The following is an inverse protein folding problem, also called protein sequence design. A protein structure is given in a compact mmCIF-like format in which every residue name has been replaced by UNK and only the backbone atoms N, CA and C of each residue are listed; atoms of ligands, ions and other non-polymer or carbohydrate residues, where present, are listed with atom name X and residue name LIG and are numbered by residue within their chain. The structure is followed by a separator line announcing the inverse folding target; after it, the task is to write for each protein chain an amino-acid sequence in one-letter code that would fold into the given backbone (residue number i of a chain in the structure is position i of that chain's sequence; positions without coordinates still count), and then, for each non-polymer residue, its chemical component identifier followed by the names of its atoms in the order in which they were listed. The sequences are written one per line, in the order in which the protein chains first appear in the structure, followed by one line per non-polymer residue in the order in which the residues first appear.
data_IF_709226660535
#
_entry.id   IF_709226660535
#
_cell.length_a   1.000
_cell.length_b   1.000
_cell.length_c   1.000
_cell.angle_alpha   90.00
_cell.angle_beta   90.00
_cell.angle_gamma   90.00
#
_symmetry.space_group_name_H-M   'P 1'
#
loop_
_entity.id
_entity.type
_entity.pdbx_description
1 polymer ?
#
# COMPACT_ATOMS: atom_id res chain seq x y z
N UNK A 1 -40.49 -14.59 -44.18
CA UNK A 1 -40.48 -14.90 -42.58
C UNK A 1 -39.68 -14.29 -41.74
N UNK A 2 -41.07 -13.77 -40.91
CA UNK A 2 -41.21 -12.77 -39.80
C UNK A 2 -40.28 -13.36 -38.47
N UNK A 3 -39.11 -12.60 -38.38
CA UNK A 3 -38.60 -13.32 -37.26
C UNK A 3 -38.98 -12.18 -36.10
N UNK A 4 -39.55 -12.99 -35.52
CA UNK A 4 -40.30 -12.32 -33.75
C UNK A 4 -39.27 -12.33 -32.77
N UNK A 5 -38.10 -11.75 -32.61
CA UNK A 5 -37.54 -11.24 -31.18
C UNK A 5 -38.54 -11.51 -30.30
N UNK A 6 -38.35 -12.87 -29.40
CA UNK A 6 -38.59 -12.49 -28.10
C UNK A 6 -38.25 -11.53 -27.28
N UNK A 7 -38.43 -10.48 -26.63
CA UNK A 7 -37.98 -9.36 -25.81
C UNK A 7 -37.08 -10.27 -24.74
N UNK A 8 -37.63 -11.52 -24.42
CA UNK A 8 -36.49 -12.12 -23.36
C UNK A 8 -35.21 -12.11 -23.78
N UNK A 9 -35.55 -12.55 -24.90
CA UNK A 9 -34.13 -13.36 -25.35
C UNK A 9 -33.14 -12.54 -25.84
N UNK A 10 -33.94 -11.33 -26.09
CA UNK A 10 -32.55 -10.16 -26.73
C UNK A 10 -32.09 -9.28 -25.60
N UNK A 11 -32.60 -9.36 -24.15
CA UNK A 11 -32.72 -8.82 -23.07
C UNK A 11 -31.75 -9.75 -22.80
N UNK A 12 -31.88 -10.87 -22.34
CA UNK A 12 -30.60 -12.41 -22.03
C UNK A 12 -29.30 -12.01 -22.93
N UNK A 13 -29.39 -12.08 -24.18
CA UNK A 13 -28.12 -11.88 -25.17
C UNK A 13 -27.88 -10.42 -24.95
N UNK A 14 -28.25 -9.37 -24.32
CA UNK A 14 -27.82 -8.20 -24.38
C UNK A 14 -26.86 -8.06 -22.57
N UNK A 15 -27.85 -8.58 -22.05
CA UNK A 15 -27.33 -8.62 -20.52
C UNK A 15 -25.62 -9.61 -20.30
N UNK A 16 -25.60 -10.83 -20.92
CA UNK A 16 -24.70 -11.55 -21.52
C UNK A 16 -23.24 -10.87 -21.94
N UNK A 17 -24.05 -9.79 -23.17
CA UNK A 17 -22.88 -9.00 -23.67
C UNK A 17 -22.41 -8.05 -22.78
N UNK A 18 -23.19 -7.73 -22.18
CA UNK A 18 -22.73 -6.52 -21.35
C UNK A 18 -21.72 -6.67 -19.92
N UNK A 19 -22.18 -8.08 -19.18
CA UNK A 19 -21.26 -9.28 -18.49
C UNK A 19 -19.94 -9.17 -18.82
N UNK A 20 -19.86 -9.87 -19.90
CA UNK A 20 -18.52 -9.82 -20.81
C UNK A 20 -17.56 -8.95 -21.41
N UNK A 21 -18.34 -7.54 -21.40
CA UNK A 21 -17.54 -6.10 -21.78
C UNK A 21 -17.16 -5.57 -20.08
N UNK A 22 -18.07 -6.09 -19.21
CA UNK A 22 -17.52 -5.26 -17.67
C UNK A 22 -16.47 -6.79 -17.31
N UNK A 23 -16.18 -7.89 -17.42
CA UNK A 23 -15.35 -8.50 -17.68
C UNK A 23 -14.00 -8.64 -18.03
N UNK A 24 -14.11 -7.74 -19.44
CA UNK A 24 -12.80 -7.46 -19.62
C UNK A 24 -12.32 -5.78 -19.92
N UNK A 25 -13.65 -5.22 -18.97
CA UNK A 25 -12.91 -3.80 -18.92
C UNK A 25 -12.86 -3.63 -17.00
N UNK A 26 -12.61 -4.67 -16.47
CA UNK A 26 -12.48 -4.90 -15.20
C UNK A 26 -10.60 -4.43 -15.32
N UNK A 27 -9.97 -3.41 -14.65
CA UNK A 27 -8.66 -3.35 -14.21
C UNK A 27 -8.24 -4.18 -13.53
N UNK A 28 -7.76 -5.06 -14.40
CA UNK A 28 -6.47 -6.30 -13.69
C UNK A 28 -5.72 -5.34 -12.96
N UNK A 29 -5.45 -5.50 -11.64
CA UNK A 29 -4.56 -4.55 -10.67
C UNK A 29 -3.02 -4.67 -11.28
N UNK A 30 -2.57 -3.42 -11.64
CA UNK A 30 -1.69 -3.30 -12.76
C UNK A 30 -0.49 -2.98 -11.08
N UNK A 31 0.46 -4.46 -11.68
CA UNK A 31 1.89 -4.18 -10.25
C UNK A 31 1.77 -2.76 -10.50
N UNK A 32 2.94 -2.49 -9.58
CA UNK A 32 3.62 -0.89 -9.38
C UNK A 32 4.71 -1.22 -9.88
N UNK A 33 4.95 -0.76 -11.44
CA UNK A 33 6.48 -0.66 -11.73
C UNK A 33 7.38 0.07 -10.78
N UNK A 34 8.18 -0.86 -10.32
CA UNK A 34 9.61 -0.07 -9.02
C UNK A 34 10.64 0.01 -9.62
N UNK A 35 10.87 0.15 -11.07
CA UNK A 35 12.05 0.42 -12.09
C UNK A 35 12.00 2.06 -12.34
N UNK A 36 10.56 2.56 -11.90
CA UNK A 36 10.54 3.65 -12.42
C UNK A 36 10.37 4.78 -10.92
N UNK A 37 11.46 5.29 -10.39
CA UNK A 37 10.79 5.67 -9.02
C UNK A 37 10.21 7.27 -9.15
N UNK A 38 9.08 7.76 -8.69
CA UNK A 38 8.70 8.83 -8.71
C UNK A 38 8.61 9.37 -7.19
N UNK A 39 8.31 11.06 -6.83
CA UNK A 39 8.26 10.75 -5.26
C UNK A 39 6.80 12.72 -6.04
N UNK A 40 6.93 12.68 -6.96
CA UNK A 40 6.33 13.58 -7.33
C UNK A 40 4.54 13.64 -7.26
N UNK A 41 4.05 14.57 -6.96
CA UNK A 41 2.34 14.46 -6.91
C UNK A 41 1.85 15.53 -7.55
N UNK A 42 1.00 15.04 -8.59
CA UNK A 42 0.48 15.85 -9.68
C UNK A 42 -0.70 16.75 -8.19
N UNK A 43 -1.62 17.87 -8.85
CA UNK A 43 -2.26 18.82 -8.29
C UNK A 43 -3.68 17.73 -8.03
N UNK A 44 -3.96 17.09 -9.20
CA UNK A 44 -5.43 16.38 -8.89
C UNK A 44 -5.36 15.30 -7.96
N UNK A 45 -3.76 14.48 -8.05
CA UNK A 45 -4.02 13.21 -6.66
C UNK A 45 -3.78 13.70 -5.73
N UNK A 46 -3.21 15.06 -5.35
CA UNK A 46 -3.00 15.64 -4.23
C UNK A 46 -4.47 16.31 -3.56
N UNK A 47 -4.89 16.71 -4.58
CA UNK A 47 -6.43 17.10 -3.93
C UNK A 47 -7.74 16.30 -3.93
N UNK A 48 -7.64 15.03 -4.54
CA UNK A 48 -8.24 13.92 -4.02
C UNK A 48 -7.87 14.02 -2.59
N UNK A 49 -6.12 13.38 -2.36
CA UNK A 49 -6.03 12.35 -1.17
C UNK A 49 -6.39 13.63 -0.11
N UNK A 50 -6.66 15.33 -0.24
CA UNK A 50 -6.29 15.85 0.81
C UNK A 50 -8.30 16.28 1.22
N UNK A 51 -8.90 15.81 0.43
CA UNK A 51 -10.29 16.23 0.33
C UNK A 51 -10.67 14.62 1.00
N UNK A 52 -10.50 13.59 0.24
CA UNK A 52 -11.23 12.54 0.28
C UNK A 52 -10.28 11.29 1.38
N UNK A 53 -8.99 11.22 1.12
CA UNK A 53 -8.08 10.34 2.01
C UNK A 53 -7.78 10.75 3.21
N UNK A 54 -7.19 12.03 3.32
CA UNK A 54 -6.70 12.66 4.91
C UNK A 54 -7.57 12.34 6.18
N UNK A 55 -9.48 12.41 5.77
CA UNK A 55 -9.76 11.94 6.54
C UNK A 55 -9.84 10.54 7.52
N UNK A 56 -9.32 9.53 7.04
CA UNK A 56 -8.54 8.61 7.26
C UNK A 56 -7.36 8.04 8.18
N UNK A 57 -6.75 9.10 8.39
CA UNK A 57 -5.21 9.63 8.25
C UNK A 57 -5.34 10.53 9.92
N UNK A 58 -4.62 10.18 10.60
CA UNK A 58 -3.87 11.61 11.87
C UNK A 58 -3.09 12.27 11.09
N UNK A 59 -3.12 13.30 11.26
CA UNK A 59 -2.83 14.37 10.08
C UNK A 59 -1.96 15.36 11.27
N UNK A 60 -0.47 15.50 11.31
CA UNK A 60 0.11 16.40 12.26
C UNK A 60 1.58 17.64 10.92
N UNK A 61 0.75 18.07 11.16
CA UNK A 61 1.73 19.53 10.23
C UNK A 61 2.66 20.30 11.47
N UNK A 62 3.95 19.96 10.74
CA UNK A 62 5.69 20.52 10.94
C UNK A 62 5.58 21.52 10.26
N UNK A 63 5.31 22.49 10.45
CA UNK A 63 5.96 23.86 9.30
C UNK A 63 7.01 24.03 9.66
N UNK A 64 8.09 24.03 10.67
CA UNK A 64 9.39 24.18 10.96
C UNK A 64 9.96 22.98 9.25
N UNK A 65 9.66 21.66 9.32
CA UNK A 65 10.46 20.81 8.68
C UNK A 65 9.64 21.18 7.08
N UNK A 66 8.76 21.56 7.14
CA UNK A 66 8.00 21.62 5.91
C UNK A 66 6.96 20.48 5.48
N UNK A 67 6.90 19.28 6.18
CA UNK A 67 5.97 18.50 6.03
C UNK A 67 4.76 18.36 6.80
N UNK A 68 3.77 17.82 5.80
CA UNK A 68 2.83 17.00 6.33
C UNK A 68 2.99 15.44 6.76
N UNK A 69 2.83 15.17 7.88
CA UNK A 69 2.63 13.75 8.36
C UNK A 69 1.06 13.52 8.52
N UNK A 70 0.96 11.81 7.63
CA UNK A 70 0.05 11.31 7.84
C UNK A 70 0.00 9.58 8.18
N UNK A 71 -0.56 9.14 9.34
CA UNK A 71 -0.70 8.21 9.58
C UNK A 71 -2.08 7.69 9.63
N UNK A 72 -2.59 6.28 9.33
CA UNK A 72 -3.60 5.95 9.14
C UNK A 72 -4.70 5.36 10.20
N UNK A 73 -5.32 5.68 10.87
CA UNK A 73 -6.07 5.79 12.31
C UNK A 73 -6.30 4.29 12.41
N UNK A 74 -6.42 3.25 11.15
CA UNK A 74 -7.07 2.42 11.58
C UNK A 74 -5.69 1.11 11.98
N UNK A 75 -4.54 1.67 11.50
CA UNK A 75 -3.00 1.15 11.80
C UNK A 75 -3.26 0.31 13.21
N UNK A 76 -2.68 -0.29 13.59
CA UNK A 76 -2.40 -0.92 15.05
C UNK A 76 -1.75 -0.35 15.82
N UNK A 77 -1.64 0.95 16.74
CA UNK A 77 -1.07 1.15 17.79
C UNK A 77 -1.07 1.00 18.91
N UNK A 78 -0.85 -0.47 19.05
CA UNK A 78 -0.55 -1.11 20.64
C UNK A 78 0.71 -1.07 20.45
N UNK A 79 1.52 -0.12 21.62
CA UNK A 79 2.85 -0.17 21.81
C UNK A 79 3.71 -1.41 22.17
N UNK A 80 2.81 -2.39 22.71
CA UNK A 80 3.46 -3.63 23.66
C UNK A 80 3.42 -4.71 22.64
N UNK A 81 3.00 -4.55 21.24
CA UNK A 81 2.82 -5.56 20.35
C UNK A 81 3.31 -5.17 18.77
N UNK A 82 4.95 -5.94 18.89
CA UNK A 82 5.48 -5.38 17.46
C UNK A 82 5.23 -5.88 16.24
N UNK A 83 5.09 -4.13 15.34
CA UNK A 83 4.74 -3.83 14.08
C UNK A 83 5.06 -3.15 13.31
N UNK A 84 5.38 -3.34 12.16
CA UNK A 84 5.43 -1.79 11.36
C UNK A 84 4.58 -1.19 10.65
N UNK A 85 4.34 -0.20 10.74
CA UNK A 85 3.40 0.83 9.85
C UNK A 85 4.17 1.25 8.95
N UNK A 86 3.35 2.15 7.97
CA UNK A 86 3.96 3.52 7.09
C UNK A 86 3.20 4.77 7.25
N UNK A 87 4.12 5.53 7.08
CA UNK A 87 4.02 7.02 7.20
C UNK A 87 4.10 7.68 5.75
N UNK A 88 3.07 8.29 5.47
CA UNK A 88 3.17 9.35 4.32
C UNK A 88 3.36 10.47 4.64
N UNK A 89 4.76 10.92 3.97
CA UNK A 89 5.29 12.21 4.05
C UNK A 89 4.85 13.29 3.23
N UNK A 90 3.80 14.52 3.02
CA UNK A 90 4.09 15.21 2.03
C UNK A 90 4.75 16.80 2.29
N UNK A 91 5.60 17.12 1.18
CA UNK A 91 6.14 17.65 0.88
C UNK A 91 5.74 18.53 0.12
N UNK A 92 4.78 19.78 0.56
CA UNK A 92 3.83 20.65 -0.54
C UNK A 92 4.09 21.29 -0.98
N UNK A 93 5.62 21.84 -0.73
CA UNK A 93 6.57 23.42 -1.21
C UNK A 93 7.16 22.87 -2.68
N UNK A 94 7.30 21.37 -2.77
CA UNK A 94 8.28 20.74 -3.96
C UNK A 94 6.94 19.57 -4.58
N UNK A 95 5.93 19.50 -4.54
CA UNK A 95 4.61 18.80 -4.76
C UNK A 95 5.09 17.17 -4.78
N UNK A 96 5.99 16.70 -3.54
CA UNK A 96 6.49 15.47 -3.23
C UNK A 96 5.81 15.01 -2.17
N UNK A 97 5.79 13.78 -2.16
CA UNK A 97 5.26 13.01 -1.09
C UNK A 97 6.19 11.30 -0.80
N UNK A 98 6.47 11.05 0.09
CA UNK A 98 7.20 9.84 0.21
C UNK A 98 6.64 9.24 1.23
N UNK A 99 7.02 7.62 1.35
CA UNK A 99 6.47 6.79 2.44
C UNK A 99 7.76 6.61 2.95
N UNK A 100 7.70 6.01 4.07
CA UNK A 100 8.43 5.90 5.39
C UNK A 100 7.85 4.59 6.18
N UNK A 101 8.77 3.68 6.42
CA UNK A 101 8.34 2.67 6.75
C UNK A 101 8.59 2.78 8.48
N UNK A 102 7.40 2.29 9.82
CA UNK A 102 8.11 3.12 10.84
C UNK A 102 7.28 2.03 12.07
N UNK A 103 8.23 1.38 12.28
CA UNK A 103 8.50 0.21 13.40
C UNK A 103 8.03 0.94 14.56
N UNK A 104 7.06 0.04 15.61
CA UNK A 104 6.18 0.87 16.55
C UNK A 104 7.38 0.79 17.83
N UNK A 105 6.73 1.46 18.96
CA UNK A 105 7.79 1.18 20.17
C UNK A 105 8.21 -0.13 20.69
N UNK A 106 7.43 -1.18 20.70
CA UNK A 106 8.42 -2.58 20.47
C UNK A 106 9.25 -3.17 19.81
N UNK A 107 9.38 -2.84 18.74
CA UNK A 107 10.52 -2.01 18.06
C UNK A 107 11.35 -0.80 17.97
N UNK A 108 11.52 -0.42 19.18
CA UNK A 108 12.46 1.13 19.14
C UNK A 108 14.10 0.50 19.23
N UNK A 109 14.27 -0.52 19.12
CA UNK A 109 15.92 -1.02 18.44
C UNK A 109 15.24 -1.44 17.16
N UNK A 110 14.96 -1.07 15.91
CA UNK A 110 14.90 -1.56 15.03
C UNK A 110 16.44 -2.14 14.65
N UNK A 111 17.12 -1.60 14.52
CA UNK A 111 18.38 -1.74 14.24
C UNK A 111 18.96 -3.32 14.16
N UNK A 112 19.48 -4.04 13.48
CA UNK A 112 20.00 -5.32 13.33
C UNK A 112 18.78 -6.07 13.62
N UNK A 113 17.56 -5.31 12.71
CA UNK A 113 16.54 -6.96 12.87
C UNK A 113 16.41 -6.73 11.43
N UNK A 114 15.75 -7.64 10.74
CA UNK A 114 15.52 -7.77 9.27
C UNK A 114 13.93 -8.11 9.02
N UNK A 115 12.94 -7.74 8.30
CA UNK A 115 11.75 -7.45 7.75
C UNK A 115 11.64 -9.08 6.40
N UNK A 116 11.29 -10.06 6.72
CA UNK A 116 11.56 -11.54 4.87
C UNK A 116 10.21 -11.22 5.07
N UNK A 117 9.91 -11.23 3.68
CA UNK A 117 8.56 -11.70 3.16
C UNK A 117 8.59 -12.46 2.40
N UNK A 118 7.38 -14.00 2.64
CA UNK A 118 8.01 -15.46 1.95
C UNK A 118 6.24 -15.31 0.76
N UNK A 119 6.51 -15.36 -0.06
CA UNK A 119 5.76 -15.16 -1.27
C UNK A 119 5.67 -16.77 -1.83
N UNK A 120 4.21 -17.06 -2.41
CA UNK A 120 4.31 -18.37 -3.50
C UNK A 120 5.73 -18.61 -4.49
N UNK A 121 5.91 -17.45 -5.04
CA UNK A 121 6.70 -16.76 -6.35
C UNK A 121 8.32 -16.89 -5.99
N UNK A 122 8.69 -15.91 -4.87
CA UNK A 122 10.02 -15.10 -3.77
C UNK A 122 10.01 -15.30 -2.76
N UNK A 123 10.97 -14.67 -2.37
CA UNK A 123 11.24 -14.68 -1.03
C UNK A 123 12.38 -13.30 -0.79
N UNK A 124 11.54 -12.54 0.09
CA UNK A 124 12.54 -11.53 0.35
C UNK A 124 12.48 -10.93 1.56
N UNK A 125 14.22 -10.55 1.90
CA UNK A 125 14.51 -9.62 3.17
C UNK A 125 15.23 -8.53 3.22
N UNK A 126 14.49 -7.69 4.40
CA UNK A 126 15.07 -6.10 4.25
C UNK A 126 15.72 -5.94 5.49
N UNK A 127 16.92 -5.76 5.90
CA UNK A 127 17.44 -5.28 6.89
C UNK A 127 17.00 -3.78 7.12
N UNK A 128 16.30 -3.59 8.62
CA UNK A 128 15.77 -2.62 8.73
C UNK A 128 16.49 -1.98 9.65
N UNK A 129 16.76 -0.13 9.33
CA UNK A 129 17.86 0.69 9.60
C UNK A 129 17.31 1.60 9.61
N UNK A 130 18.33 2.78 9.06
CA UNK A 130 18.27 4.36 8.80
C UNK A 130 18.19 4.03 6.71
N UNK A 131 16.69 4.01 6.44
CA UNK A 131 16.90 4.59 4.74
C UNK A 131 16.85 5.42 4.60
N UNK A 132 17.13 5.25 2.82
CA UNK A 132 17.11 6.96 2.17
C UNK A 132 15.04 6.73 1.56
N UNK A 133 14.98 7.76 1.15
CA UNK A 133 13.79 8.05 0.53
C UNK A 133 13.45 6.86 -0.33
N UNK A 134 14.23 6.25 -1.16
CA UNK A 134 14.71 5.18 -2.32
C UNK A 134 14.45 3.66 -1.63
N UNK A 135 15.03 3.73 -0.61
CA UNK A 135 14.90 2.18 -0.02
C UNK A 135 13.37 2.17 0.52
N UNK A 136 13.08 3.14 2.14
CA UNK A 136 11.60 3.00 1.92
C UNK A 136 10.41 3.09 0.87
N UNK A 137 10.85 3.57 -0.68
CA UNK A 137 9.78 3.49 -1.74
C UNK A 137 10.18 2.05 -2.41
N UNK A 138 11.56 1.26 -2.19
CA UNK A 138 11.23 -0.13 -2.64
C UNK A 138 10.95 -0.96 -2.31
N UNK A 139 11.39 -0.52 -0.50
CA UNK A 139 10.94 -1.55 0.19
C UNK A 139 9.37 -1.69 0.58
N UNK A 140 8.46 -0.59 0.40
CA UNK A 140 7.05 -0.56 0.44
C UNK A 140 6.21 -0.97 -0.75
N UNK A 141 7.00 -0.99 -1.70
CA UNK A 141 6.58 -1.09 -3.35
C UNK A 141 6.74 -2.60 -3.13
N UNK A 142 7.47 -3.01 -2.67
CA UNK A 142 7.94 -4.46 -2.77
C UNK A 142 6.84 -5.22 -1.93
N UNK A 143 6.59 -4.49 -0.37
CA UNK A 143 5.66 -5.00 0.36
C UNK A 143 3.91 -5.11 0.50
N UNK A 144 3.57 -3.79 -0.43
CA UNK A 144 2.72 -3.63 -1.43
C UNK A 144 2.14 -4.84 -2.25
N UNK A 145 3.02 -5.17 -3.28
CA UNK A 145 3.12 -5.96 -4.01
C UNK A 145 2.49 -7.45 -3.34
N UNK A 146 3.52 -7.89 -2.35
CA UNK A 146 3.32 -8.98 -1.86
C UNK A 146 1.84 -9.42 -0.83
N UNK A 147 1.57 -7.86 -0.14
CA UNK A 147 0.18 -8.05 0.37
C UNK A 147 -1.05 -8.27 -0.74
N UNK A 148 -0.77 -8.03 -1.93
CA UNK A 148 -2.13 -8.78 -2.87
C UNK A 148 -1.68 -10.22 -3.00
N UNK A 149 -0.55 -11.30 -2.15
CA UNK A 149 -0.80 -12.15 -2.69
C UNK A 149 -1.82 -12.93 -1.04
N UNK A 150 -2.42 -14.05 -1.22
CA UNK A 150 -3.00 -14.29 -0.21
C UNK A 150 -2.14 -15.06 0.54
N UNK A 151 -1.51 -15.72 0.14
CA UNK A 151 -0.63 -16.75 0.77
C UNK A 151 0.87 -16.23 1.25
N UNK A 152 0.88 -14.87 1.16
CA UNK A 152 1.94 -13.80 1.53
C UNK A 152 2.17 -13.96 3.48
N UNK A 153 3.35 -14.25 3.90
CA UNK A 153 3.84 -14.26 5.16
C UNK A 153 4.73 -13.44 5.19
N UNK A 154 4.88 -12.42 6.47
CA UNK A 154 6.08 -11.60 6.94
C UNK A 154 6.36 -12.34 8.22
N UNK A 155 7.38 -11.95 8.49
CA UNK A 155 8.60 -12.18 9.60
C UNK A 155 9.53 -11.11 10.18
N UNK A 156 9.61 -10.82 11.04
CA UNK A 156 10.70 -10.20 11.77
C UNK A 156 11.85 -11.35 12.12
N UNK A 157 12.82 -11.10 11.94
CA UNK A 157 14.57 -11.76 12.37
C UNK A 157 15.20 -10.69 13.42
N UNK A 158 16.18 -11.41 13.64
CA UNK A 158 17.37 -10.46 14.48
C UNK A 158 18.28 -10.76 13.09
N UNK A 159 19.38 -10.16 13.14
CA UNK A 159 20.48 -10.21 12.18
C UNK A 159 21.09 -11.71 12.32
N UNK A 160 20.89 -12.54 13.04
CA UNK A 160 21.78 -14.38 13.19
C UNK A 160 20.34 -14.98 12.94
N UNK A 161 19.31 -14.73 12.44
CA UNK A 161 17.51 -15.36 11.97
C UNK A 161 17.16 -16.05 12.96
N UNK A 162 17.69 -16.01 14.41
CA UNK A 162 17.72 -17.26 15.45
C UNK A 162 16.40 -16.64 16.25
N UNK A 163 15.22 -15.46 16.07
CA UNK A 163 13.75 -15.09 16.47
C UNK A 163 13.36 -14.89 15.82
N UNK A 164 12.13 -15.58 15.51
CA UNK A 164 11.15 -15.06 14.03
C UNK A 164 10.00 -14.56 15.43
N UNK A 165 9.50 -13.19 15.06
CA UNK A 165 8.00 -13.15 14.92
C UNK A 165 6.99 -12.68 13.71
N UNK A 166 6.21 -13.52 13.77
CA UNK A 166 4.88 -12.93 12.77
C UNK A 166 4.45 -11.99 12.80
N UNK A 167 4.37 -11.19 11.43
CA UNK A 167 3.63 -9.84 11.22
C UNK A 167 2.68 -9.95 11.41
N UNK A 168 1.22 -9.30 10.90
CA UNK A 168 0.45 -8.94 9.61
C UNK A 168 -0.39 -10.60 10.09
N UNK A 169 -0.68 -11.09 10.72
CA UNK A 169 -1.19 -12.02 11.02
C UNK A 169 -3.17 -11.82 10.76
N UNK A 170 -3.04 -10.80 11.38
CA UNK A 170 -4.65 -9.77 11.76
C UNK A 170 -4.60 -9.22 9.98
N UNK A 171 -5.98 -9.78 9.49
CA UNK A 171 -6.32 -9.26 8.19
C UNK A 171 -6.53 -7.55 8.37
N UNK A 172 -7.40 -6.83 9.54
CA UNK A 172 -7.18 -5.45 9.69
C UNK A 172 -6.17 -5.06 9.59
N UNK A 173 -4.82 -5.27 9.94
CA UNK A 173 -3.62 -4.62 9.93
C UNK A 173 -3.48 -4.83 8.57
N UNK A 174 -2.84 -6.27 7.65
CA UNK A 174 -3.13 -5.98 6.32
C UNK A 174 -3.86 -4.80 5.71
N UNK A 175 -4.90 -4.88 5.75
CA UNK A 175 -6.14 -3.90 5.28
C UNK A 175 -5.67 -2.79 5.23
N UNK A 176 -5.24 -2.03 6.36
CA UNK A 176 -4.59 -1.36 6.84
C UNK A 176 -3.55 -0.80 6.21
N UNK A 177 -2.28 -1.38 6.18
CA UNK A 177 -0.68 -1.43 5.48
C UNK A 177 -1.36 -1.39 3.87
N UNK A 178 -2.62 -2.24 3.56
CA UNK A 178 -2.48 -1.99 1.97
C UNK A 178 -3.32 -1.13 1.41
N UNK A 179 -4.02 0.11 2.62
CA UNK A 179 -4.70 0.92 2.22
C UNK A 179 -3.84 2.20 2.48
N UNK A 180 -3.05 2.19 3.23
CA UNK A 180 -1.75 3.42 2.83
C UNK A 180 -1.41 3.32 2.19
N UNK A 181 -0.41 2.09 1.67
CA UNK A 181 0.31 2.18 0.48
C UNK A 181 -0.20 2.37 -1.17
N UNK A 182 -1.72 1.75 -1.20
CA UNK A 182 -2.58 2.21 -2.16
C UNK A 182 -2.58 3.51 -2.34
N UNK A 183 -2.90 3.99 -1.40
CA UNK A 183 -2.91 5.85 -1.08
C UNK A 183 -2.10 6.66 -1.68
N UNK A 184 -0.94 5.80 -1.13
CA UNK A 184 0.86 6.77 -1.52
C UNK A 184 1.01 6.81 -2.76
N UNK A 185 0.72 5.32 -3.39
CA UNK A 185 1.35 5.20 -4.74
C UNK A 185 -0.20 5.33 -5.82
N UNK A 186 -1.27 6.08 -5.24
CA UNK A 186 -1.98 6.58 -5.76
C UNK A 186 -1.84 8.59 -5.82
N UNK A 187 -1.07 8.69 -4.79
CA UNK A 187 -1.00 9.94 -4.46
C UNK A 187 0.38 10.69 -5.41
N UNK A 188 1.34 9.37 -5.89
CA UNK A 188 2.61 9.47 -6.89
C UNK A 188 2.14 9.09 -8.09
N UNK A 189 0.89 8.77 -8.11
CA UNK A 189 0.49 8.85 -9.76
C UNK A 189 1.18 7.09 -10.21
N UNK A 190 1.76 6.66 -9.52
CA UNK A 190 1.99 4.90 -9.95
C UNK A 190 0.97 4.20 -9.75
N UNK A 191 -0.28 4.38 -9.27
CA UNK A 191 -1.70 3.67 -9.48
C UNK A 191 -2.69 4.45 -10.24
N UNK A 192 -3.47 4.29 -10.48
CA UNK A 192 -4.92 4.90 -11.16
C UNK A 192 -6.29 4.60 -10.41
#
# INVERSE_FOLDING_TARGET
MKWTWNLKTVFLSWLGIMVVVLAFTMPESRPIDLEEVSFHTTESSEMYFKNVRSYFYEVWDDPKSGFVHYRIKSRNQNPAVPSINFLILHNWRFDEAYVMLEPNEALSSAQGLSLSVVTSSDSLSFALGDFTNYEHWMTSGRIYMALREDDSRFWLSDSEGNRKVALYLDGEERKSLKKTLRDYYKLVGKIY
#
